data_IF_423673667858
#
_entry.id   IF_423673667858
#
_cell.length_a   1.000
_cell.length_b   1.000
_cell.length_c   1.000
_cell.angle_alpha   90.00
_cell.angle_beta   90.00
_cell.angle_gamma   90.00
#
_symmetry.space_group_name_H-M   'P 1'
#
loop_
_entity.id
_entity.type
_entity.pdbx_description
1 polymer ?
#
# COMPACT_ATOMS: atom_id res chain seq x y z
N UNK A 1 -15.47 4.98 11.29
CA UNK A 1 -14.97 4.13 12.70
C UNK A 1 -13.88 4.28 11.55
N UNK A 2 -12.87 4.65 12.01
CA UNK A 2 -11.22 4.40 11.56
C UNK A 2 -10.38 3.05 11.98
N UNK A 3 -10.37 2.46 10.77
CA UNK A 3 -9.98 1.25 10.91
C UNK A 3 -7.95 1.57 11.15
N UNK A 4 -7.91 2.19 11.84
CA UNK A 4 -6.54 2.42 12.08
C UNK A 4 -6.32 3.51 13.52
N UNK A 5 -5.83 3.01 14.48
CA UNK A 5 -5.77 3.38 15.79
C UNK A 5 -3.94 3.88 16.13
N UNK A 6 -3.86 4.90 16.29
CA UNK A 6 -2.62 5.23 16.66
C UNK A 6 -1.95 4.40 17.67
N UNK A 7 -1.06 3.36 17.47
CA UNK A 7 -0.44 2.98 18.79
C UNK A 7 0.27 3.67 19.84
N UNK A 8 -0.70 3.65 21.30
CA UNK A 8 -0.52 4.52 21.80
C UNK A 8 0.81 3.90 22.80
N UNK A 9 1.08 2.19 22.58
CA UNK A 9 2.01 2.21 23.29
C UNK A 9 3.30 2.84 22.62
N UNK A 10 3.69 3.56 23.23
CA UNK A 10 5.51 4.33 23.20
C UNK A 10 6.15 3.80 22.45
N UNK A 11 6.26 3.13 21.22
CA UNK A 11 7.43 2.63 20.81
C UNK A 11 8.48 4.64 20.30
N UNK A 12 9.01 4.78 21.42
CA UNK A 12 9.36 6.32 21.48
C UNK A 12 10.18 6.55 19.39
N UNK A 13 10.12 5.64 18.78
CA UNK A 13 10.75 5.97 17.50
C UNK A 13 10.07 5.34 16.21
N UNK A 14 8.86 4.95 16.08
CA UNK A 14 8.16 4.47 15.28
C UNK A 14 6.81 5.19 15.14
N UNK A 15 6.30 5.75 13.78
CA UNK A 15 4.95 6.01 13.56
C UNK A 15 4.03 5.28 12.98
N UNK A 16 4.30 4.10 13.30
CA UNK A 16 3.60 2.65 12.44
C UNK A 16 2.22 2.48 12.97
N UNK A 17 1.65 2.30 12.56
CA UNK A 17 -0.21 2.08 13.23
C UNK A 17 -0.29 0.73 13.20
N UNK A 18 -1.34 0.82 13.94
CA UNK A 18 -2.02 -0.82 14.55
C UNK A 18 -3.19 -0.86 13.60
N UNK A 19 -3.33 -1.87 12.77
CA UNK A 19 -4.29 -2.78 12.54
C UNK A 19 -5.77 -2.90 13.45
N UNK A 20 -6.71 -2.20 13.00
CA UNK A 20 -8.12 -2.68 13.56
C UNK A 20 -9.38 -2.91 12.95
N UNK A 21 -10.03 -4.31 12.59
CA UNK A 21 -10.52 -4.50 12.07
C UNK A 21 -11.84 -3.62 13.05
N UNK A 22 -13.16 -3.25 12.53
CA UNK A 22 -14.10 -3.25 13.13
C UNK A 22 -15.43 -4.53 13.52
N UNK A 23 -15.08 -5.30 12.45
CA UNK A 23 -15.63 -6.67 12.13
C UNK A 23 -14.66 -7.41 11.18
N UNK A 24 -14.53 -8.63 11.67
CA UNK A 24 -13.70 -9.42 10.61
C UNK A 24 -13.71 -9.01 9.14
N UNK A 25 -12.21 -9.12 8.48
CA UNK A 25 -12.30 -8.93 7.34
C UNK A 25 -13.08 -10.05 6.37
N UNK A 26 -13.97 -9.67 5.52
CA UNK A 26 -14.62 -10.69 4.49
C UNK A 26 -14.15 -11.52 2.97
N UNK A 27 -13.73 -9.92 2.78
CA UNK A 27 -13.21 -10.02 1.17
C UNK A 27 -12.07 -9.79 0.66
N UNK A 28 -11.00 -10.57 0.60
CA UNK A 28 -9.94 -10.38 -0.09
C UNK A 28 -9.09 -11.17 -1.24
N UNK A 29 -9.02 -9.46 -1.85
CA UNK A 29 -8.27 -9.55 -3.44
C UNK A 29 -6.88 -10.12 -3.19
N UNK A 30 -6.70 -11.40 -4.25
CA UNK A 30 -5.12 -11.74 -4.23
C UNK A 30 -4.91 -11.41 -6.00
N UNK A 31 -3.67 -10.80 -5.84
CA UNK A 31 -3.13 -10.43 -7.01
C UNK A 31 -1.66 -11.13 -6.61
N UNK A 32 -0.97 -11.46 -7.94
CA UNK A 32 0.08 -12.70 -7.87
C UNK A 32 0.95 -11.79 -9.02
N UNK A 33 2.19 -11.83 -9.44
CA UNK A 33 3.43 -11.32 -10.36
C UNK A 33 2.83 -12.47 -11.43
N UNK A 34 2.85 -11.49 -12.61
CA UNK A 34 1.97 -12.81 -13.98
C UNK A 34 3.46 -13.62 -14.51
N UNK A 35 3.07 -14.60 -15.12
CA UNK A 35 3.40 -15.17 -16.31
C UNK A 35 4.87 -16.06 -15.09
N UNK A 36 4.79 -16.55 -14.52
CA UNK A 36 5.08 -17.28 -13.45
C UNK A 36 4.79 -18.45 -12.49
N UNK A 37 4.57 -19.54 -13.14
CA UNK A 37 4.15 -21.14 -12.63
C UNK A 37 4.38 -21.04 -10.76
N UNK A 38 5.40 -20.95 -10.61
CA UNK A 38 5.52 -21.01 -9.11
C UNK A 38 5.00 -19.95 -8.43
N UNK A 39 4.48 -18.75 -9.09
CA UNK A 39 3.99 -18.21 -7.89
C UNK A 39 2.46 -18.26 -8.24
N UNK A 40 2.04 -18.99 -9.53
CA UNK A 40 0.87 -19.51 -9.29
C UNK A 40 0.50 -20.86 -8.31
N UNK A 41 1.65 -22.05 -8.26
CA UNK A 41 1.23 -22.47 -7.37
C UNK A 41 1.43 -22.37 -6.10
N UNK A 42 2.07 -21.50 -5.86
CA UNK A 42 1.71 -20.63 -4.18
C UNK A 42 0.98 -19.98 -3.93
N UNK A 43 0.14 -19.09 -4.92
CA UNK A 43 -1.04 -18.63 -5.05
C UNK A 43 -2.80 -19.58 -4.51
N UNK A 44 -2.39 -21.50 -5.18
CA UNK A 44 -3.36 -22.15 -4.83
C UNK A 44 -3.01 -22.43 -3.28
N UNK A 45 -1.58 -22.59 -2.98
CA UNK A 45 -1.68 -23.23 -1.42
C UNK A 45 -2.20 -22.32 -0.71
N UNK A 46 -1.95 -20.71 -1.01
CA UNK A 46 -2.09 -19.96 -0.34
C UNK A 46 -4.14 -20.16 -0.22
N UNK A 47 -4.83 -20.17 -1.08
CA UNK A 47 -5.74 -19.69 -1.69
C UNK A 47 -6.64 -21.12 -0.62
N UNK A 48 -5.99 -21.89 -0.64
CA UNK A 48 -6.81 -23.69 -0.36
C UNK A 48 -6.45 -23.16 1.45
N UNK A 49 -5.02 -22.75 1.44
CA UNK A 49 -5.50 -22.21 3.22
C UNK A 49 -6.80 -21.84 3.47
N UNK A 50 -6.42 -20.43 3.10
CA UNK A 50 -8.05 -19.05 3.23
C UNK A 50 -9.07 -20.08 3.53
N UNK A 51 -9.26 -20.31 2.44
CA UNK A 51 -10.58 -21.39 2.13
C UNK A 51 -11.05 -22.10 3.66
N UNK A 52 -9.73 -23.05 3.67
CA UNK A 52 -9.85 -23.77 4.88
C UNK A 52 -10.28 -23.80 6.04
N UNK A 53 -9.21 -22.45 6.46
CA UNK A 53 -9.27 -22.27 7.83
C UNK A 53 -9.65 -21.16 8.40
N UNK A 54 -10.29 -20.40 7.12
CA UNK A 54 -11.25 -18.77 7.14
C UNK A 54 -12.48 -19.22 6.12
N UNK A 55 -13.56 -19.91 6.47
CA UNK A 55 -14.18 -20.21 6.05
C UNK A 55 -15.79 -18.81 5.66
N UNK A 56 -14.93 -17.89 6.45
CA UNK A 56 -16.02 -16.73 6.06
C UNK A 56 -15.32 -15.67 4.79
N UNK A 57 -14.61 -16.28 4.62
CA UNK A 57 -13.19 -15.42 3.94
C UNK A 57 -13.58 -15.72 2.73
N UNK A 58 -14.22 -14.15 1.43
CA UNK A 58 -14.54 -14.71 0.05
C UNK A 58 -13.31 -14.45 -1.03
N UNK A 59 -12.37 -15.29 -1.56
CA UNK A 59 -11.65 -15.08 -2.38
C UNK A 59 -11.79 -13.59 -3.74
N UNK A 60 -11.18 -12.76 -4.13
CA UNK A 60 -11.15 -11.98 -5.21
C UNK A 60 -10.14 -12.21 -6.14
N UNK A 61 -10.41 -12.15 -7.42
CA UNK A 61 -9.05 -12.75 -8.04
C UNK A 61 -9.36 -11.61 -9.22
N UNK A 62 -8.23 -11.51 -9.79
CA UNK A 62 -8.30 -10.21 -11.31
C UNK A 62 -8.60 -11.72 -12.72
N UNK A 63 -9.24 -11.06 -13.00
CA UNK A 63 -10.00 -12.28 -14.39
C UNK A 63 -8.96 -13.42 -15.02
N UNK A 64 -7.97 -12.96 -15.20
CA UNK A 64 -6.93 -13.62 -15.52
C UNK A 64 -6.65 -14.79 -14.79
N UNK A 65 -5.76 -13.93 -13.68
CA UNK A 65 -5.37 -15.07 -12.27
C UNK A 65 -6.70 -16.17 -12.06
N UNK A 66 -7.55 -15.32 -12.16
CA UNK A 66 -8.94 -16.30 -11.58
C UNK A 66 -9.03 -17.33 -12.82
N UNK A 67 -9.06 -17.30 -14.07
CA UNK A 67 -9.25 -18.16 -15.23
C UNK A 67 -8.18 -19.53 -15.19
N UNK A 68 -6.89 -18.82 -14.51
CA UNK A 68 -5.82 -19.80 -14.47
C UNK A 68 -6.01 -20.87 -12.91
N UNK A 69 -6.62 -20.23 -12.19
CA UNK A 69 -6.50 -21.28 -10.65
C UNK A 69 -7.86 -21.56 -10.43
N UNK A 70 -9.07 -20.98 -10.97
CA UNK A 70 -10.26 -21.41 -10.45
C UNK A 70 -9.97 -23.39 -10.55
N UNK A 71 -9.95 -23.91 -11.54
CA UNK A 71 -9.98 -25.45 -11.45
C UNK A 71 -9.23 -26.41 -10.56
N UNK A 72 -8.36 -25.57 -9.48
CA UNK A 72 -7.99 -26.16 -8.47
C UNK A 72 -7.80 -25.93 -7.22
N UNK A 73 -8.98 -25.01 -7.22
CA UNK A 73 -9.93 -24.51 -5.79
C UNK A 73 -11.17 -25.45 -5.76
N UNK A 74 -11.00 -25.67 -4.48
CA UNK A 74 -12.69 -26.69 -3.69
C UNK A 74 -13.56 -25.57 -4.11
N UNK A 75 -13.65 -24.60 -3.55
CA UNK A 75 -15.07 -23.51 -2.96
C UNK A 75 -14.66 -22.46 -4.08
N UNK A 76 -16.08 -21.68 -3.79
CA UNK A 76 -16.26 -20.33 -5.28
C UNK A 76 -15.38 -19.68 -4.97
N UNK A 77 -14.50 -18.62 -5.81
CA UNK A 77 -13.64 -17.69 -6.19
C UNK A 77 -14.52 -16.53 -7.15
N UNK A 78 -14.53 -15.55 -6.52
CA UNK A 78 -14.57 -13.87 -7.45
C UNK A 78 -14.18 -13.14 -8.33
N UNK A 79 -14.93 -12.60 -9.19
CA UNK A 79 -13.69 -11.99 -10.09
C UNK A 79 -14.81 -10.34 -10.94
N UNK A 80 -14.30 -9.68 -11.36
CA UNK A 80 -15.12 -8.25 -11.97
C UNK A 80 -15.21 -8.74 -13.28
N UNK A 81 -16.59 -9.18 -13.61
CA UNK A 81 -17.35 -8.95 -14.87
C UNK A 81 -17.31 -8.25 -16.05
N UNK A 82 -16.59 -8.83 -17.26
CA UNK A 82 -16.25 -8.25 -18.27
C UNK A 82 -17.02 -6.82 -18.53
N UNK A 83 -16.92 -5.77 -18.79
CA UNK A 83 -17.88 -4.10 -18.81
C UNK A 83 -17.76 -3.72 -17.64
N UNK A 84 -17.23 -3.78 -16.11
CA UNK A 84 -17.40 -3.12 -14.77
C UNK A 84 -15.64 -2.82 -14.95
N UNK A 85 -15.92 -1.15 -14.78
CA UNK A 85 -14.44 -1.07 -14.49
C UNK A 85 -13.94 -1.57 -13.18
N UNK A 86 -12.76 -2.07 -13.08
CA UNK A 86 -11.87 -2.77 -11.91
C UNK A 86 -11.91 -2.44 -10.55
N UNK A 87 -11.60 -1.08 -10.96
CA UNK A 87 -11.11 -0.27 -9.75
C UNK A 87 -12.06 0.30 -9.04
N UNK A 88 -13.57 0.37 -9.61
CA UNK A 88 -14.66 0.80 -8.76
C UNK A 88 -15.51 -0.55 -8.30
N UNK A 89 -14.92 -1.72 -8.65
CA UNK A 89 -15.85 -2.06 -8.05
C UNK A 89 -15.14 -3.57 -6.85
N UNK A 90 -13.45 -3.05 -6.85
CA UNK A 90 -12.56 -3.09 -6.02
C UNK A 90 -12.84 -2.42 -4.80
N UNK A 91 -12.82 -1.25 -4.88
CA UNK A 91 -12.92 -0.05 -4.03
C UNK A 91 -14.04 -0.51 -3.12
N UNK A 92 -15.42 -0.77 -3.61
CA UNK A 92 -16.71 -1.13 -2.61
C UNK A 92 -16.49 -2.45 -1.78
N UNK A 93 -15.94 -3.47 -2.69
CA UNK A 93 -16.19 -4.59 -1.88
C UNK A 93 -14.55 -5.21 -1.39
N UNK A 94 -13.67 -4.67 -1.24
CA UNK A 94 -11.99 -5.52 -1.12
C UNK A 94 -12.02 -4.72 -0.08
N UNK A 95 -11.88 -5.39 1.08
CA UNK A 95 -11.39 -5.23 2.24
C UNK A 95 -10.03 -5.55 2.82
N UNK A 96 -9.11 -6.37 2.06
CA UNK A 96 -7.91 -6.67 2.41
C UNK A 96 -7.51 -7.03 0.84
N UNK A 97 -6.32 -6.61 0.58
CA UNK A 97 -5.48 -6.87 -0.62
C UNK A 97 -3.98 -8.30 0.02
N UNK A 98 -4.33 -8.80 -0.80
CA UNK A 98 -2.76 -9.80 -0.78
C UNK A 98 -2.28 -10.10 -1.95
N UNK A 99 -0.83 -9.91 -1.73
CA UNK A 99 0.32 -9.62 -3.06
C UNK A 99 1.13 -10.98 -2.83
N UNK A 100 1.34 -11.48 -4.43
CA UNK A 100 2.64 -12.55 -4.23
C UNK A 100 3.44 -12.12 -5.30
N UNK A 101 4.45 -12.04 -4.79
CA UNK A 101 5.71 -11.23 -5.71
C UNK A 101 6.29 -10.13 -5.72
N UNK A 102 7.00 -9.80 -5.99
CA UNK A 102 7.98 -8.39 -5.88
C UNK A 102 7.36 -6.98 -6.01
N UNK A 103 7.88 -6.01 -6.09
CA UNK A 103 7.94 -4.70 -5.50
C UNK A 103 6.29 -4.43 -7.00
N UNK A 104 6.91 -4.59 -7.73
CA UNK A 104 6.05 -4.58 -8.93
C UNK A 104 4.88 -4.88 -9.11
N UNK A 105 4.92 -6.31 -8.54
CA UNK A 105 3.23 -6.80 -7.96
C UNK A 105 2.70 -6.02 -6.67
N UNK A 106 3.16 -5.22 -5.77
CA UNK A 106 2.24 -4.27 -4.92
C UNK A 106 2.09 -3.14 -5.57
N UNK A 107 3.07 -2.43 -6.59
CA UNK A 107 2.51 -1.32 -7.44
C UNK A 107 1.25 -1.49 -7.94
N UNK A 108 1.23 -2.71 -8.88
CA UNK A 108 0.00 -3.15 -9.38
C UNK A 108 -1.03 -3.26 -8.80
N UNK A 109 -1.07 -3.67 -7.59
CA UNK A 109 -2.15 -4.10 -6.52
C UNK A 109 -2.56 -2.41 -6.26
N UNK A 110 -1.54 -1.71 -5.52
CA UNK A 110 -1.92 -0.21 -5.38
C UNK A 110 -2.74 0.26 -6.71
N UNK A 111 -1.66 0.12 -7.90
CA UNK A 111 -2.70 1.04 -9.81
C UNK A 111 -4.47 0.25 -9.51
N UNK A 112 -4.63 -0.67 -9.16
CA UNK A 112 -6.23 -0.87 -9.52
C UNK A 112 -7.10 -0.17 -7.96
N UNK A 113 -6.64 0.92 -7.62
CA UNK A 113 -6.86 2.04 -6.38
C UNK A 113 -6.50 3.25 -6.77
N UNK A 114 -5.72 3.40 -8.06
CA UNK A 114 -5.40 4.81 -8.54
C UNK A 114 -6.10 5.83 -8.62
N UNK A 115 -7.58 5.45 -8.67
CA UNK A 115 -9.16 6.67 -8.70
C UNK A 115 -9.35 6.87 -7.52
N UNK A 116 -9.08 6.29 -6.29
CA UNK A 116 -10.00 5.98 -4.94
C UNK A 116 -8.72 6.87 -4.24
N UNK A 117 -9.58 7.76 -3.38
CA UNK A 117 -8.90 8.20 -1.78
C UNK A 117 -8.98 6.96 -1.19
N UNK A 118 -9.54 6.32 -1.04
CA UNK A 118 -9.10 4.92 0.12
C UNK A 118 -8.61 3.66 -1.01
N UNK A 119 -7.52 3.11 0.42
CA UNK A 119 -6.85 1.62 -0.56
C UNK A 119 -7.11 0.55 0.82
N UNK A 120 -7.62 -0.46 0.13
CA UNK A 120 -7.48 -1.37 1.65
C UNK A 120 -6.01 -1.81 2.01
N UNK A 121 -5.68 -2.43 3.03
CA UNK A 121 -4.42 -2.98 3.50
C UNK A 121 -3.95 -3.78 2.93
N UNK A 122 -2.78 -3.70 2.31
CA UNK A 122 -2.26 -4.49 1.44
C UNK A 122 -0.84 -5.81 2.45
N UNK A 123 -1.11 -6.90 2.65
CA UNK A 123 -0.49 -8.06 2.67
C UNK A 123 0.28 -8.16 1.65
N UNK A 124 1.48 -8.33 1.55
CA UNK A 124 2.75 -9.06 0.43
C UNK A 124 3.65 -10.10 1.00
N UNK A 125 3.85 -10.48 -0.14
CA UNK A 125 4.65 -11.89 0.07
C UNK A 125 5.77 -12.10 -0.79
N UNK A 126 7.21 -11.46 -0.44
CA UNK A 126 7.99 -11.61 -1.62
C UNK A 126 7.89 -13.46 -1.79
N UNK A 127 8.23 -13.34 -2.69
CA UNK A 127 8.58 -15.16 -3.65
C UNK A 127 10.63 -15.07 -3.96
N UNK A 128 11.15 -14.38 -3.64
CA UNK A 128 12.57 -14.37 -3.83
C UNK A 128 13.14 -13.74 -2.59
N UNK A 129 13.87 -13.12 -3.08
CA UNK A 129 14.48 -11.77 -2.50
C UNK A 129 13.49 -10.75 -1.86
N UNK A 130 13.49 -10.73 -0.57
CA UNK A 130 12.93 -9.18 -0.51
C UNK A 130 13.06 -7.66 -0.76
N UNK A 131 12.25 -7.21 -1.48
CA UNK A 131 12.26 -6.10 -1.78
C UNK A 131 11.95 -4.75 -0.72
N UNK A 132 11.88 -3.49 -1.36
CA UNK A 132 11.61 -2.12 -0.78
C UNK A 132 10.32 -2.22 0.21
N UNK A 133 9.09 -3.13 -0.41
CA UNK A 133 7.76 -2.64 -0.44
C UNK A 133 7.04 -3.90 0.51
N UNK A 134 8.09 -4.92 -0.08
CA UNK A 134 7.36 -6.64 0.75
C UNK A 134 8.12 -6.73 1.56
N UNK A 135 7.72 -6.89 3.11
CA UNK A 135 8.41 -7.45 4.23
C UNK A 135 8.30 -8.98 4.73
N UNK A 136 6.83 -9.97 3.99
CA UNK A 136 6.96 -10.90 4.72
C UNK A 136 7.75 -12.08 3.73
N UNK A 137 8.36 -12.98 3.92
CA UNK A 137 8.14 -14.24 2.93
C UNK A 137 7.42 -15.11 2.99
N UNK A 138 7.25 -15.47 1.77
CA UNK A 138 5.68 -16.42 1.68
C UNK A 138 5.91 -17.41 2.69
N UNK A 139 6.75 -18.19 2.60
CA UNK A 139 6.78 -19.10 4.27
C UNK A 139 6.44 -19.30 5.19
N UNK A 140 5.84 -17.55 5.12
CA UNK A 140 5.17 -17.22 6.90
C UNK A 140 3.71 -16.89 6.79
N UNK A 141 3.21 -16.95 5.56
CA UNK A 141 2.05 -16.70 4.81
C UNK A 141 0.60 -17.05 6.15
N UNK A 142 0.82 -18.33 6.65
CA UNK A 142 -0.09 -18.64 7.57
C UNK A 142 -0.37 -17.92 8.73
N UNK A 143 1.20 -17.35 9.15
CA UNK A 143 1.20 -16.72 10.37
C UNK A 143 0.94 -15.09 9.81
N UNK A 144 1.63 -14.54 9.13
CA UNK A 144 0.97 -12.93 8.55
C UNK A 144 -0.48 -12.92 8.25
N UNK A 145 -1.26 -14.07 7.68
CA UNK A 145 -2.56 -13.65 6.98
C UNK A 145 -3.21 -13.94 8.70
N UNK A 146 -2.96 -15.06 9.89
CA UNK A 146 -3.70 -14.33 10.97
C UNK A 146 -3.37 -13.38 11.72
N UNK A 147 -1.96 -13.00 12.07
CA UNK A 147 -2.04 -11.81 12.76
C UNK A 147 -2.76 -10.58 11.88
N UNK A 148 -3.20 -10.10 10.77
CA UNK A 148 -3.95 -9.37 10.21
C UNK A 148 -5.02 -9.82 9.95
N UNK A 149 -5.94 -11.13 9.92
CA UNK A 149 -7.12 -11.19 10.45
C UNK A 149 -7.87 -10.89 11.61
N UNK A 150 -6.79 -11.61 12.38
CA UNK A 150 -7.14 -11.36 14.22
C UNK A 150 -7.04 -9.58 14.35
N UNK A 151 -6.65 -9.19 13.56
CA UNK A 151 -6.37 -7.29 14.34
C UNK A 151 -7.64 -6.83 15.04
N UNK A 152 -7.43 -6.24 15.52
CA UNK A 152 -8.93 -5.55 16.35
C UNK A 152 -10.36 -7.11 16.87
N UNK A 153 -10.10 -8.02 17.17
CA UNK A 153 -10.38 -8.62 17.78
C UNK A 153 -11.00 -8.73 18.69
N UNK A 154 -10.67 -8.04 19.61
CA UNK A 154 -11.04 -7.89 21.27
C UNK A 154 -11.76 -6.48 20.97
N UNK A 155 -11.45 -5.54 20.21
CA UNK A 155 -12.34 -4.32 20.56
C UNK A 155 -13.95 -4.48 20.04
N UNK A 156 -14.18 -5.52 18.90
CA UNK A 156 -15.19 -5.90 18.58
C UNK A 156 -16.38 -6.85 19.20
N UNK A 157 -15.87 -7.51 20.44
CA UNK A 157 -16.26 -7.74 21.65
C UNK A 157 -16.85 -7.27 22.74
N UNK A 158 -16.41 -6.21 22.99
CA UNK A 158 -17.03 -5.54 23.60
C UNK A 158 -18.34 -4.08 23.55
N UNK A 159 -18.29 -4.04 22.30
CA UNK A 159 -19.51 -3.00 21.89
C UNK A 159 -20.59 -4.05 21.42
N UNK A 160 -20.86 -5.94 21.98
CA UNK A 160 -21.60 -6.57 21.65
C UNK A 160 -22.57 -6.59 23.56
N UNK A 161 -21.35 -6.52 24.48
CA UNK A 161 -21.82 -6.42 25.42
C UNK A 161 -22.52 -5.32 26.00
N UNK A 162 -21.69 -3.83 25.25
CA UNK A 162 -22.71 -2.68 26.14
C UNK A 162 -23.84 -2.21 25.72
N UNK A 163 -24.87 -3.34 24.70
CA UNK A 163 -25.59 -3.08 24.27
C UNK A 163 -27.21 -3.87 25.58
N UNK A 164 -26.73 -3.98 26.16
CA UNK A 164 -28.09 -4.40 27.13
C UNK A 164 -28.00 -3.37 28.30
N UNK A 165 -28.52 -2.29 28.61
CA UNK A 165 -28.78 -1.08 29.67
C UNK A 165 -29.15 -1.76 31.00
N UNK A 166 -28.66 -2.22 31.70
CA UNK A 166 -29.28 -1.80 33.50
C UNK A 166 -28.15 -1.08 34.05
N UNK A 167 -28.17 -0.44 34.17
CA UNK A 167 -27.14 0.47 35.95
C UNK A 167 -27.83 -0.72 37.10
N UNK A 168 -26.51 -0.91 37.55
CA UNK A 168 -27.15 -1.73 39.00
C UNK A 168 -25.67 -1.25 39.98
N UNK A 169 -25.14 -0.58 41.11
CA UNK A 169 -24.90 -0.62 41.84
C UNK A 169 -23.92 -1.48 42.51
N UNK A 170 -22.32 -1.18 42.89
CA UNK A 170 -21.71 -2.06 43.70
C UNK A 170 -22.83 -2.37 45.22
N UNK A 171 -22.48 -3.46 45.54
CA UNK A 171 -22.58 -3.71 47.13
C UNK A 171 -21.29 -5.05 46.82
N UNK A 172 -20.41 -4.91 48.37
CA UNK A 172 -19.45 -5.85 48.63
C UNK A 172 -20.51 -6.83 49.76
N UNK A 173 -20.47 -7.69 49.45
CA UNK A 173 -20.76 -8.87 50.56
C UNK A 173 -19.96 -10.07 49.96
N UNK A 174 -19.51 -10.66 51.10
CA UNK A 174 -19.09 -12.25 51.62
C UNK A 174 -19.91 -13.34 51.38
N UNK A 175 -19.24 -14.23 51.02
CA UNK A 175 -20.43 -15.39 51.40
C UNK A 175 -20.79 -16.54 50.39
N UNK A 176 -19.83 -17.77 50.77
CA UNK A 176 -19.68 -19.34 50.07
C UNK A 176 -20.37 -19.56 49.02
N UNK A 177 -20.10 -20.32 48.06
CA UNK A 177 -20.99 -21.24 47.19
C UNK A 177 -21.55 -22.57 47.49
N UNK A 178 -22.58 -22.19 46.98
CA UNK A 178 -23.53 -24.02 46.85
C UNK A 178 -24.62 -23.37 46.17
N UNK A 179 -25.06 -24.07 45.01
CA UNK A 179 -26.24 -24.45 44.22
C UNK A 179 -26.46 -23.91 43.38
N UNK A 180 -26.86 -24.07 42.16
CA UNK A 180 -27.90 -24.30 41.08
C UNK A 180 -27.52 -24.67 39.61
N UNK A 181 -27.56 -25.76 39.06
CA UNK A 181 -27.51 -25.96 37.69
C UNK A 181 -28.91 -25.51 37.60
N UNK A 182 -29.32 -24.50 36.06
CA UNK A 182 -30.54 -24.47 35.42
C UNK A 182 -29.84 -25.48 34.50
N UNK A 183 -30.16 -26.57 33.93
CA UNK A 183 -30.47 -27.02 32.33
C UNK A 183 -31.49 -25.88 31.91
N UNK A 184 -31.15 -25.57 30.46
CA UNK A 184 -32.06 -25.40 29.57
C UNK A 184 -31.53 -25.05 28.43
N UNK A 185 -31.74 -26.04 26.92
CA UNK A 185 -31.16 -25.85 25.92
C UNK A 185 -29.98 -25.72 25.35
N UNK A 186 -29.02 -26.84 24.60
CA UNK A 186 -28.25 -26.44 23.87
C UNK A 186 -28.65 -26.84 22.26
N UNK A 187 -28.07 -25.68 21.95
CA UNK A 187 -28.29 -25.83 19.99
C UNK A 187 -27.08 -26.47 19.93
N UNK A 188 -27.65 -27.78 18.57
CA UNK A 188 -27.03 -28.75 18.81
C UNK A 188 -26.22 -27.89 17.46
N UNK A 189 -24.52 -27.73 17.92
CA UNK A 189 -23.61 -27.38 16.55
C UNK A 189 -22.51 -27.58 17.07
N UNK A 190 -21.81 -28.76 16.54
CA UNK A 190 -20.20 -29.00 17.10
C UNK A 190 -19.14 -28.36 16.24
N UNK A 191 -19.49 -27.01 15.83
CA UNK A 191 -18.74 -25.81 15.13
C UNK A 191 -17.70 -25.51 16.00
N UNK A 192 -16.77 -25.97 16.37
CA UNK A 192 -15.59 -25.58 17.00
C UNK A 192 -15.50 -23.96 16.92
N UNK A 193 -15.53 -22.87 17.85
CA UNK A 193 -15.70 -21.46 17.39
C UNK A 193 -14.74 -21.56 16.83
N UNK A 194 -14.54 -20.72 15.42
CA UNK A 194 -13.39 -20.36 14.75
C UNK A 194 -13.33 -18.80 14.30
N UNK A 195 -11.67 -18.50 14.50
CA UNK A 195 -11.48 -17.27 14.13
C UNK A 195 -11.72 -16.50 15.09
N UNK A 196 -12.32 -14.99 15.27
CA UNK A 196 -12.55 -14.14 16.07
C UNK A 196 -13.32 -14.20 17.44
N UNK A 197 -14.59 -15.66 17.14
CA UNK A 197 -14.82 -15.79 18.24
C UNK A 197 -14.28 -16.69 19.00
N UNK A 198 -12.83 -17.02 18.61
CA UNK A 198 -12.44 -17.97 19.44
C UNK A 198 -11.22 -17.77 20.88
N UNK A 199 -11.16 -18.69 22.08
CA UNK A 199 -10.29 -18.05 23.24
C UNK A 199 -9.15 -17.55 22.59
N UNK A 200 -8.43 -17.97 21.67
CA UNK A 200 -7.14 -17.41 20.74
C UNK A 200 -7.27 -16.09 20.62
N UNK A 201 -8.39 -15.94 19.90
CA UNK A 201 -8.67 -14.47 19.76
C UNK A 201 -9.37 -13.36 20.51
N UNK A 202 -9.79 -13.87 21.33
CA UNK A 202 -9.58 -13.11 22.79
C UNK A 202 -8.85 -12.73 23.66
N UNK A 203 -7.69 -13.50 23.69
CA UNK A 203 -6.30 -13.81 24.39
C UNK A 203 -5.03 -12.71 23.75
N UNK A 204 -5.21 -12.28 22.38
CA UNK A 204 -4.53 -11.46 21.59
C UNK A 204 -4.83 -10.40 22.10
N UNK A 205 -4.20 -9.16 22.79
CA UNK A 205 -4.63 -8.14 23.78
C UNK A 205 -4.06 -7.00 22.34
N UNK A 206 -5.06 -5.67 23.13
CA UNK A 206 -5.34 -4.53 22.24
C UNK A 206 -4.32 -4.00 21.49
N UNK A 207 -2.35 -4.38 21.70
CA UNK A 207 -1.56 -4.04 21.49
C UNK A 207 -0.92 -5.21 20.12
N UNK A 208 -1.75 -6.29 19.82
CA UNK A 208 -1.04 -7.42 19.08
C UNK A 208 -1.77 -7.50 17.48
N UNK A 209 -2.37 -6.07 17.43
CA UNK A 209 -2.92 -5.85 15.55
C UNK A 209 -1.64 -5.92 15.23
N UNK A 210 -1.79 -6.09 13.62
CA UNK A 210 -0.79 -6.26 12.70
C UNK A 210 -0.39 -4.50 12.62
N UNK A 211 0.90 -4.79 12.09
CA UNK A 211 1.68 -3.25 11.93
C UNK A 211 1.29 -2.82 10.44
N UNK A 212 1.24 -1.53 10.55
CA UNK A 212 0.44 -0.49 9.25
C UNK A 212 1.57 0.13 8.78
N UNK A 213 2.51 0.58 7.65
CA UNK A 213 3.52 1.35 7.61
C UNK A 213 2.08 2.44 6.00
N UNK A 214 1.99 3.74 6.98
CA UNK A 214 1.03 4.17 5.83
C UNK A 214 1.85 4.52 4.88
N UNK A 215 2.09 4.63 3.58
CA UNK A 215 2.44 4.89 2.24
C UNK A 215 1.81 6.35 2.13
N UNK A 216 2.74 7.54 1.74
CA UNK A 216 2.41 8.39 1.05
C UNK A 216 1.78 8.27 -0.55
N UNK A 217 0.92 9.09 -1.48
CA UNK A 217 0.79 9.18 -2.82
C UNK A 217 0.90 10.06 -3.15
N UNK A 218 1.29 10.29 -4.38
CA UNK A 218 1.01 11.30 -5.40
C UNK A 218 -0.49 11.69 -5.77
N UNK A 219 -0.83 12.91 -5.90
CA UNK A 219 -1.92 13.46 -6.65
C UNK A 219 -1.89 13.78 -7.62
N UNK A 220 -2.17 13.35 -9.22
CA UNK A 220 -1.57 13.88 -9.87
C UNK A 220 -2.59 14.61 -11.10
N UNK A 221 -2.46 15.43 -11.80
CA UNK A 221 -3.61 15.87 -12.22
C UNK A 221 -3.05 16.38 -14.42
N UNK A 222 -3.35 16.21 -15.04
CA UNK A 222 -2.85 16.94 -16.37
C UNK A 222 -3.61 18.06 -16.91
N UNK A 223 -3.48 19.42 -17.40
CA UNK A 223 -3.88 20.48 -17.76
C UNK A 223 -3.37 21.34 -19.03
N UNK A 224 -4.50 21.40 -19.85
CA UNK A 224 -4.16 21.52 -21.16
C UNK A 224 -3.28 23.33 -20.96
N UNK A 225 -3.16 24.50 -21.89
CA UNK A 225 -2.50 25.12 -21.67
C UNK A 225 -3.56 26.84 -21.48
N UNK A 226 -4.91 26.21 -21.41
CA UNK A 226 -5.85 27.12 -21.07
C UNK A 226 -6.38 26.58 -19.85
N UNK A 227 -5.49 26.05 -19.14
CA UNK A 227 -5.87 25.45 -17.84
C UNK A 227 -7.25 24.39 -17.20
N UNK A 228 -7.33 24.26 -18.46
CA UNK A 228 -8.99 23.27 -17.90
C UNK A 228 -8.22 21.89 -18.23
N UNK A 229 -8.13 21.16 -17.08
CA UNK A 229 -8.24 19.57 -17.05
C UNK A 229 -8.35 18.48 -18.32
N UNK A 230 -7.34 17.65 -18.54
CA UNK A 230 -7.83 16.91 -19.50
C UNK A 230 -7.67 15.66 -18.84
N UNK A 231 -9.03 15.31 -19.14
CA UNK A 231 -9.42 13.91 -19.00
C UNK A 231 -8.68 12.83 -18.92
N UNK A 232 -8.99 11.89 -17.97
CA UNK A 232 -8.10 10.53 -18.17
C UNK A 232 -8.59 9.69 -19.16
N UNK A 233 -8.37 8.69 -20.14
CA UNK A 233 -8.63 8.12 -21.13
C UNK A 233 -10.34 7.38 -20.44
N UNK A 234 -10.18 7.23 -19.33
CA UNK A 234 -11.97 6.77 -18.94
C UNK A 234 -12.72 8.03 -18.35
N UNK A 235 -12.36 9.37 -18.87
CA UNK A 235 -13.45 10.45 -18.41
C UNK A 235 -15.15 10.24 -19.82
N UNK A 236 -14.62 9.99 -20.75
CA UNK A 236 -15.52 9.74 -21.86
C UNK A 236 -17.00 9.07 -21.16
N UNK A 237 -17.02 7.93 -20.15
CA UNK A 237 -18.16 7.58 -19.84
C UNK A 237 -18.87 8.16 -18.49
N UNK A 238 -17.75 8.72 -17.77
CA UNK A 238 -18.77 9.61 -16.54
C UNK A 238 -18.77 11.00 -15.96
N UNK A 239 -17.74 11.66 -17.10
CA UNK A 239 -18.11 12.76 -16.58
C UNK A 239 -17.37 14.04 -15.90
N UNK A 240 -17.43 12.88 -14.74
CA UNK A 240 -16.18 13.57 -13.46
C UNK A 240 -14.79 13.50 -14.14
N UNK A 241 -13.83 14.29 -13.43
CA UNK A 241 -12.91 14.32 -13.86
C UNK A 241 -11.77 13.89 -12.30
N UNK A 242 -11.19 12.40 -12.53
CA UNK A 242 -10.89 11.66 -11.19
C UNK A 242 -9.80 11.96 -11.19
N UNK A 243 -9.00 12.50 -10.05
CA UNK A 243 -7.69 12.66 -9.74
C UNK A 243 -7.01 11.11 -9.41
N UNK A 244 -5.88 10.73 -10.19
CA UNK A 244 -5.10 9.89 -10.33
C UNK A 244 -3.82 9.84 -9.39
N UNK A 245 -3.89 8.77 -8.55
CA UNK A 245 -2.74 8.62 -7.90
C UNK A 245 -1.39 7.90 -7.91
N UNK A 246 -0.40 8.17 -7.35
CA UNK A 246 0.37 7.55 -7.70
C UNK A 246 1.56 7.22 -6.29
N UNK A 247 1.90 5.76 -5.75
CA UNK A 247 2.67 5.30 -4.60
C UNK A 247 3.91 5.61 -4.98
N UNK A 248 4.79 5.55 -6.18
CA UNK A 248 6.20 5.53 -6.12
C UNK A 248 6.14 7.21 -6.67
N UNK A 249 5.87 7.19 -7.93
CA UNK A 249 6.58 8.21 -8.73
C UNK A 249 5.68 8.86 -10.19
N UNK A 250 5.72 10.08 -10.59
CA UNK A 250 5.31 10.45 -11.95
C UNK A 250 6.58 11.31 -12.85
N UNK A 251 6.73 10.87 -14.01
CA UNK A 251 7.15 11.17 -14.86
C UNK A 251 7.53 11.50 -15.95
N UNK A 252 7.93 12.57 -16.22
CA UNK A 252 7.60 13.60 -17.61
C UNK A 252 9.08 12.82 -18.58
N UNK A 253 9.17 12.30 -19.70
CA UNK A 253 10.33 11.65 -20.69
C UNK A 253 10.24 12.14 -21.88
N UNK A 254 11.39 12.36 -22.25
CA UNK A 254 11.38 12.23 -23.89
C UNK A 254 10.55 11.21 -24.91
N UNK A 255 10.67 10.02 -24.40
CA UNK A 255 10.64 8.77 -24.85
C UNK A 255 11.67 8.74 -25.34
N UNK A 256 11.43 8.38 -27.13
CA UNK A 256 11.93 8.04 -28.30
C UNK A 256 12.59 9.41 -29.00
N UNK A 257 12.36 10.71 -28.35
CA UNK A 257 12.64 12.11 -29.25
C UNK A 257 14.04 11.92 -28.96
N UNK A 258 15.21 12.43 -29.78
CA UNK A 258 16.33 12.54 -29.92
C UNK A 258 16.80 13.49 -28.69
N UNK A 259 15.48 14.63 -28.91
CA UNK A 259 16.19 15.70 -28.41
C UNK A 259 15.48 15.48 -26.70
N UNK A 260 16.57 16.51 -25.84
CA UNK A 260 16.36 16.85 -24.66
C UNK A 260 14.99 17.55 -24.29
N UNK A 261 14.28 17.34 -23.47
CA UNK A 261 12.73 17.70 -22.91
C UNK A 261 13.37 19.19 -22.24
N UNK A 262 12.56 20.36 -22.47
CA UNK A 262 12.67 21.30 -21.71
C UNK A 262 11.56 21.63 -20.94
N UNK A 263 11.34 21.11 -19.49
CA UNK A 263 10.18 21.64 -18.44
C UNK A 263 10.59 23.19 -18.22
N UNK A 264 9.29 23.73 -18.02
CA UNK A 264 9.20 24.57 -16.73
C UNK A 264 8.95 24.44 -15.36
N UNK A 265 9.70 24.67 -14.18
CA UNK A 265 9.03 23.73 -13.10
C UNK A 265 8.72 25.40 -12.40
N UNK A 266 8.16 25.13 -11.44
CA UNK A 266 7.46 25.80 -10.59
C UNK A 266 6.96 24.82 -9.24
N UNK A 267 7.21 25.46 -8.05
CA UNK A 267 7.00 25.01 -6.56
C UNK A 267 6.48 25.80 -6.48
N UNK A 268 5.08 25.55 -4.99
CA UNK A 268 4.57 26.63 -4.63
C UNK A 268 3.92 27.32 -5.42
N UNK A 269 3.60 27.43 -6.58
CA UNK A 269 3.22 27.93 -7.30
C UNK A 269 4.14 29.15 -7.91
N UNK A 270 5.29 29.38 -7.59
CA UNK A 270 6.62 30.34 -8.44
C UNK A 270 7.36 29.54 -8.70
N UNK A 271 7.87 30.07 -10.07
CA UNK A 271 9.05 29.34 -11.28
C UNK A 271 9.61 29.76 -10.23
N UNK A 272 10.59 28.19 -10.68
CA UNK A 272 12.20 27.43 -9.86
C UNK A 272 13.10 27.72 -11.57
N UNK A 273 13.11 27.05 -12.02
CA UNK A 273 13.57 26.79 -13.03
C UNK A 273 13.45 26.83 -14.53
N UNK A 274 14.43 26.48 -15.40
CA UNK A 274 13.89 25.64 -17.07
C UNK A 274 15.18 24.63 -16.47
N UNK A 275 14.22 23.03 -16.84
CA UNK A 275 15.12 22.51 -16.66
C UNK A 275 15.37 21.58 -18.30
N UNK A 276 16.39 21.35 -18.49
CA UNK A 276 16.79 21.11 -19.95
C UNK A 276 17.48 19.37 -19.53
N UNK A 277 16.99 18.36 -19.84
CA UNK A 277 16.99 17.08 -19.39
C UNK A 277 16.40 15.92 -20.16
N UNK A 278 16.45 14.76 -20.09
CA UNK A 278 15.78 13.46 -20.70
C UNK A 278 14.79 13.16 -20.39
N UNK A 279 14.28 13.97 -18.62
CA UNK A 279 13.28 14.04 -18.56
C UNK A 279 12.98 14.52 -16.81
N UNK A 280 12.06 14.49 -16.01
CA UNK A 280 11.74 14.63 -14.50
C UNK A 280 11.26 13.95 -13.83
N UNK A 281 11.34 13.52 -12.37
CA UNK A 281 10.72 12.60 -11.76
C UNK A 281 10.00 13.13 -10.38
N UNK A 282 8.89 13.03 -10.06
CA UNK A 282 8.25 13.87 -8.86
C UNK A 282 8.01 12.29 -8.42
N UNK A 283 8.94 12.44 -6.97
CA UNK A 283 8.38 11.06 -6.26
C UNK A 283 7.86 11.06 -5.01
N UNK A 284 7.70 10.23 -4.55
CA UNK A 284 7.39 10.34 -2.96
C UNK A 284 8.80 9.14 -2.46
N UNK A 285 8.50 9.41 -0.85
CA UNK A 285 9.49 8.67 0.39
C UNK A 285 9.49 6.95 -0.43
N UNK A 286 8.42 6.58 -0.93
CA UNK A 286 8.62 5.20 -1.03
C UNK A 286 9.23 5.25 -2.77
N UNK A 287 9.19 6.24 -3.41
CA UNK A 287 9.75 6.08 -4.82
C UNK A 287 10.86 6.61 -4.81
N UNK A 288 11.55 7.24 -3.53
CA UNK A 288 12.98 7.04 -3.31
C UNK A 288 13.71 5.99 -4.17
N UNK A 289 13.26 5.24 -3.36
CA UNK A 289 14.54 3.58 -3.77
C UNK A 289 13.77 3.23 -5.27
N UNK A 290 13.25 3.57 -6.12
CA UNK A 290 12.80 3.62 -7.67
C UNK A 290 13.58 4.26 -8.62
N UNK A 291 12.91 4.71 -9.76
CA UNK A 291 13.64 5.39 -10.71
C UNK A 291 14.05 6.22 -10.45
N UNK A 292 13.87 6.81 -9.35
CA UNK A 292 14.54 8.13 -8.85
C UNK A 292 15.60 7.94 -8.39
N UNK A 293 16.04 6.82 -7.27
CA UNK A 293 17.60 6.08 -6.88
C UNK A 293 18.28 6.42 -7.81
N UNK A 294 18.06 5.42 -9.01
CA UNK A 294 19.04 5.25 -10.56
C UNK A 294 19.27 6.51 -10.93
N UNK A 295 18.21 7.70 -11.20
CA UNK A 295 18.85 9.08 -11.78
C UNK A 295 19.66 9.84 -10.46
N UNK A 296 20.38 9.31 -9.67
CA UNK A 296 20.95 10.33 -8.25
C UNK A 296 20.17 10.89 -7.61
N UNK A 297 18.43 10.40 -7.15
CA UNK A 297 18.07 11.03 -6.17
C UNK A 297 18.31 10.06 -5.04
N UNK A 298 18.02 11.55 -3.96
CA UNK A 298 18.88 10.96 -2.02
C UNK A 298 17.64 10.29 -1.96
N UNK A 299 17.76 8.92 -0.87
CA UNK A 299 16.72 7.92 -0.15
C UNK A 299 15.91 8.72 0.99
N UNK A 300 14.86 8.38 0.69
CA UNK A 300 14.23 8.64 1.97
C UNK A 300 13.19 7.91 2.97
N UNK A 301 13.48 8.40 4.04
CA UNK A 301 12.50 7.40 4.90
C UNK A 301 11.10 6.66 4.38
N UNK A 302 10.00 6.22 3.94
CA UNK A 302 8.52 6.01 3.90
C UNK A 302 8.08 7.09 5.11
N UNK A 303 8.32 7.27 6.37
CA UNK A 303 7.60 7.80 7.51
C UNK A 303 7.85 9.72 7.02
N UNK A 304 9.00 10.25 5.97
CA UNK A 304 9.17 11.49 5.84
C UNK A 304 8.56 12.08 4.96
N UNK A 305 7.20 12.85 5.69
CA UNK A 305 6.45 13.32 4.58
C UNK A 305 7.34 13.76 3.38
N UNK A 306 7.27 14.03 2.66
CA UNK A 306 7.85 14.75 1.93
C UNK A 306 7.86 14.42 0.41
N UNK A 307 8.40 15.36 -0.78
CA UNK A 307 8.00 14.94 -2.36
C UNK A 307 9.81 15.30 -2.56
N UNK A 308 9.96 14.29 -3.80
CA UNK A 308 11.43 14.43 -4.21
C UNK A 308 11.18 15.13 -5.41
N UNK A 309 11.90 16.01 -6.45
CA UNK A 309 12.14 16.30 -7.27
C UNK A 309 13.52 15.61 -8.03
N UNK A 310 13.65 14.74 -8.86
CA UNK A 310 15.03 14.25 -9.57
C UNK A 310 14.76 14.83 -11.33
N UNK A 311 15.71 15.36 -11.81
CA UNK A 311 16.09 15.41 -12.98
C UNK A 311 16.37 13.94 -13.78
N UNK A 312 16.51 13.56 -14.67
CA UNK A 312 16.95 12.58 -15.48
C UNK A 312 17.75 13.09 -16.25
N UNK A 313 19.25 12.75 -15.97
CA UNK A 313 20.64 12.98 -17.23
C UNK A 313 20.53 14.32 -17.37
N UNK A 314 19.98 15.93 -16.26
CA UNK A 314 20.32 16.94 -16.65
C UNK A 314 21.25 17.31 -17.48
N UNK A 315 21.22 18.44 -18.47
CA UNK A 315 22.41 18.84 -19.18
C UNK A 315 23.21 19.86 -18.06
N UNK A 316 22.56 20.35 -16.79
CA UNK A 316 22.94 21.30 -16.42
C UNK A 316 23.72 20.57 -14.70
N UNK A 317 24.96 19.95 -14.68
CA UNK A 317 25.30 19.53 -13.80
C UNK A 317 25.07 20.37 -12.14
N UNK A 318 24.43 21.62 -11.68
CA UNK A 318 24.35 22.55 -11.13
C UNK A 318 22.58 21.82 -10.58
N UNK A 319 21.74 21.00 -11.50
CA UNK A 319 20.69 20.89 -10.90
C UNK A 319 20.28 19.75 -10.18
N UNK A 320 20.30 19.65 -8.97
CA UNK A 320 20.50 18.38 -8.23
C UNK A 320 19.32 18.45 -7.46
N UNK A 321 19.04 17.31 -6.99
CA UNK A 321 17.43 16.69 -6.33
C UNK A 321 17.14 17.55 -5.78
N UNK A 322 15.99 17.85 -5.31
CA UNK A 322 15.15 18.27 -4.23
C UNK A 322 14.58 17.69 -3.44
N UNK A 323 14.61 18.14 -2.31
CA UNK A 323 13.15 17.03 -1.44
C UNK A 323 12.68 18.42 -0.40
N UNK A 324 11.33 17.93 -0.85
CA UNK A 324 10.28 19.14 -0.81
C UNK A 324 9.27 18.50 0.76
N UNK A 325 8.30 19.86 1.51
CA UNK A 325 7.25 19.25 2.71
C UNK A 325 6.53 18.54 0.88
N UNK A 326 6.14 17.54 1.75
CA UNK A 326 4.44 16.74 0.73
C UNK A 326 3.57 17.34 0.20
N UNK A 327 3.11 18.96 1.14
CA UNK A 327 2.34 19.55 0.70
C UNK A 327 2.39 21.26 -0.02
N UNK A 328 3.78 20.66 -0.59
CA UNK A 328 4.37 21.47 -1.48
C UNK A 328 3.97 21.24 -3.39
N UNK A 329 2.45 22.11 -3.80
CA UNK A 329 2.89 21.91 -5.13
C UNK A 329 3.48 22.26 -6.00
N UNK A 330 3.34 21.21 -6.98
CA UNK A 330 4.72 20.85 -8.01
C UNK A 330 3.97 21.36 -9.71
N UNK A 331 4.52 22.13 -10.36
CA UNK A 331 3.95 22.21 -11.45
C UNK A 331 4.85 21.97 -12.49
N UNK A 332 4.70 21.15 -13.48
CA UNK A 332 6.04 20.71 -14.84
C UNK A 332 5.29 21.53 -16.01
N UNK A 333 5.72 22.11 -16.87
CA UNK A 333 4.85 22.81 -17.74
C UNK A 333 6.16 21.96 -18.99
N UNK A 334 5.54 21.98 -19.96
CA UNK A 334 6.40 21.44 -21.43
C UNK A 334 6.57 23.02 -22.08
N UNK A 335 7.73 23.22 -22.12
CA UNK A 335 7.76 24.60 -22.36
C UNK A 335 7.90 25.03 -24.30
N UNK A 336 7.21 26.29 -24.27
CA UNK A 336 7.53 26.55 -25.43
C UNK A 336 8.76 26.45 -26.74
N UNK A 337 9.84 26.52 -25.73
CA UNK A 337 11.04 26.02 -26.79
C UNK A 337 11.38 24.78 -27.26
N UNK A 338 10.77 23.85 -26.08
CA UNK A 338 11.03 22.36 -26.29
C UNK A 338 10.80 21.93 -28.35
N UNK A 339 11.95 21.57 -28.55
CA UNK A 339 11.68 20.62 -29.75
C UNK A 339 10.81 20.00 -30.38
N UNK A 340 10.70 18.50 -29.77
CA UNK A 340 9.84 17.64 -29.57
C UNK A 340 8.45 18.45 -29.02
N UNK A 341 7.25 18.27 -29.96
CA UNK A 341 6.50 18.69 -29.09
C UNK A 341 4.90 18.11 -28.17
N UNK A 342 5.83 16.91 -28.01
CA UNK A 342 5.09 16.04 -27.30
C UNK A 342 6.22 15.51 -26.40
N UNK A 343 5.84 14.79 -24.89
CA UNK A 343 6.69 14.02 -24.33
C UNK A 343 5.71 13.21 -23.32
N UNK A 344 6.28 12.12 -22.80
CA UNK A 344 5.23 10.94 -22.47
C UNK A 344 5.27 11.41 -21.16
N UNK A 345 3.81 10.90 -20.61
CA UNK A 345 3.90 10.92 -18.93
C UNK A 345 3.80 9.31 -18.44
N UNK A 346 4.21 9.10 -17.43
CA UNK A 346 3.99 8.08 -16.89
C UNK A 346 3.83 8.28 -15.46
N UNK A 347 2.87 6.92 -14.68
CA UNK A 347 2.67 6.99 -13.15
C UNK A 347 3.13 5.42 -12.83
N UNK A 348 3.77 5.71 -11.59
CA UNK A 348 4.21 4.37 -10.90
C UNK A 348 4.54 3.19 -12.19
N UNK A 349 5.39 3.65 -12.98
CA UNK A 349 5.62 2.75 -14.85
C UNK A 349 4.84 2.67 -15.49
N UNK A 350 3.54 3.48 -15.16
CA UNK A 350 2.76 3.12 -16.37
C UNK A 350 2.47 4.10 -17.50
N UNK A 351 2.75 3.84 -18.67
CA UNK A 351 2.50 4.88 -19.52
C UNK A 351 1.15 5.62 -19.90
N UNK A 352 0.42 6.68 -19.48
CA UNK A 352 -0.83 7.59 -19.87
C UNK A 352 -0.72 7.25 -21.32
N UNK A 353 -1.65 7.09 -21.85
CA UNK A 353 -2.16 6.83 -23.28
C UNK A 353 -1.91 8.80 -23.92
N UNK A 354 -1.91 9.52 -22.97
CA UNK A 354 -1.99 11.29 -23.12
C UNK A 354 -0.69 11.72 -23.22
N UNK A 355 -0.26 12.06 -24.33
CA UNK A 355 1.06 12.62 -24.25
C UNK A 355 0.80 14.04 -23.78
N UNK A 356 1.93 14.59 -23.33
CA UNK A 356 1.83 16.19 -22.45
C UNK A 356 2.41 16.83 -23.94
N UNK A 357 1.54 17.57 -24.29
CA UNK A 357 1.98 18.86 -25.38
C UNK A 357 2.45 19.99 -24.79
N UNK A 358 3.01 20.39 -25.70
CA UNK A 358 3.74 22.08 -25.78
C UNK A 358 2.88 23.36 -24.92
N UNK A 359 3.23 23.83 -23.99
CA UNK A 359 2.29 24.91 -22.81
C UNK A 359 1.54 24.31 -21.50
N UNK A 360 1.06 22.76 -22.12
CA UNK A 360 0.53 21.52 -21.32
C UNK A 360 1.19 21.28 -19.80
N UNK A 361 0.35 21.01 -18.51
CA UNK A 361 0.84 21.42 -17.20
C UNK A 361 0.83 19.78 -16.58
N UNK A 362 1.79 19.39 -15.59
CA UNK A 362 1.17 17.80 -15.05
C UNK A 362 1.51 18.62 -13.98
N UNK A 363 0.52 18.45 -13.27
CA UNK A 363 0.65 19.45 -11.60
C UNK A 363 0.67 18.14 -10.41
N UNK A 364 1.24 18.04 -9.56
CA UNK A 364 1.88 17.28 -8.83
C UNK A 364 1.76 17.95 -7.21
N UNK A 365 1.35 16.92 -6.52
CA UNK A 365 1.18 17.58 -4.70
C UNK A 365 1.05 16.19 -3.62
N UNK A 366 1.33 15.80 -2.79
CA UNK A 366 1.00 14.96 -2.06
C UNK A 366 -0.17 15.19 -1.90
N UNK A 367 -0.68 13.57 -1.32
CA UNK A 367 -2.23 13.68 -0.84
C UNK A 367 -2.61 13.62 0.48
N UNK A 368 -3.44 14.44 0.84
CA UNK A 368 -4.17 14.13 2.47
C UNK A 368 -4.46 12.95 2.92
N UNK A 369 -3.72 12.84 4.08
CA UNK A 369 -3.77 10.94 4.63
C UNK A 369 -4.28 11.60 5.79
N UNK A 370 -4.39 12.68 6.01
CA UNK A 370 -5.78 12.92 7.57
C UNK A 370 -6.26 14.08 7.21
N UNK A 371 -7.50 14.02 7.52
CA UNK A 371 -8.45 15.10 7.66
C UNK A 371 -8.32 16.34 8.84
N UNK A 372 -9.10 17.04 8.96
CA UNK A 372 -8.76 18.05 10.07
C UNK A 372 -9.15 17.56 11.47
N UNK A 373 -10.12 16.54 11.02
CA UNK A 373 -10.70 15.83 12.41
C UNK A 373 -9.17 15.19 13.11
N UNK A 374 -8.29 14.61 12.46
CA UNK A 374 -7.08 13.99 12.42
C UNK A 374 -7.18 12.50 12.33
N UNK A 375 -8.73 11.75 11.68
CA UNK A 375 -8.76 10.53 10.71
C UNK A 375 -7.95 10.43 9.84
N UNK A 376 -7.77 9.12 9.51
CA UNK A 376 -6.63 8.65 8.17
C UNK A 376 -8.16 8.54 7.21
N UNK A 377 -7.22 9.33 5.94
CA UNK A 377 -8.53 9.24 4.62
C UNK A 377 -7.54 8.87 3.31
N UNK A 378 -6.55 8.74 4.01
CA UNK A 378 -5.57 8.73 2.36
C UNK A 378 -4.29 7.34 2.33
N UNK A 379 -3.73 7.63 1.13
CA UNK A 379 -2.29 6.79 1.56
C UNK A 379 -2.53 5.24 1.32
N UNK A 380 -1.66 4.49 1.17
CA UNK A 380 -1.60 2.85 1.11
C UNK A 380 -1.41 2.43 2.77
N UNK A 381 -1.95 1.41 2.98
CA UNK A 381 -1.61 0.77 4.23
C UNK A 381 -0.93 -0.31 3.85
N UNK A 382 0.56 -0.27 4.13
CA UNK A 382 1.56 -1.57 4.15
C UNK A 382 1.27 -2.58 4.91
N UNK A 383 1.34 -3.84 5.19
CA UNK A 383 1.20 -4.81 6.07
C UNK A 383 2.46 -4.91 6.98
N UNK A 384 3.33 -4.24 7.54
CA UNK A 384 4.90 -4.67 7.99
C UNK A 384 5.00 -5.71 8.80
N UNK A 385 6.19 -6.14 8.95
CA UNK A 385 6.51 -7.20 9.63
C UNK A 385 6.46 -7.19 10.63
N UNK A 386 6.03 -7.48 12.44
CA UNK A 386 6.16 -7.12 13.65
C UNK A 386 7.37 -8.05 14.11
N UNK A 387 8.25 -7.33 14.78
CA UNK A 387 9.32 -7.63 15.37
C UNK A 387 9.03 -9.11 16.81
N UNK A 388 9.86 -10.18 16.41
CA UNK A 388 9.06 -11.00 16.66
C UNK A 388 10.07 -11.20 18.17
N UNK A 389 9.75 -11.17 19.53
CA UNK A 389 10.98 -11.98 20.20
C UNK A 389 12.10 -11.25 20.86
N UNK A 390 12.12 -10.25 19.72
CA UNK A 390 13.59 -9.79 20.90
C UNK A 390 13.23 -8.54 21.74
N UNK A 391 14.19 -8.53 22.92
CA UNK A 391 14.33 -7.95 24.35
C UNK A 391 14.62 -5.84 23.16
N UNK A 392 14.73 -6.01 22.77
CA UNK A 392 15.42 -4.46 22.13
C UNK A 392 14.05 -4.86 20.55
N UNK A 393 12.80 -4.94 20.84
CA UNK A 393 12.19 -4.34 19.85
C UNK A 393 11.54 -3.31 19.03
N UNK A 394 13.04 -2.51 18.39
CA UNK A 394 13.33 -1.36 17.97
C UNK A 394 14.24 -1.34 17.35
N UNK A 395 13.72 -2.66 16.21
CA UNK A 395 14.82 -2.68 14.25
C UNK A 395 13.90 -2.17 13.58
N UNK A 396 14.11 -1.23 13.34
CA UNK A 396 13.60 -0.46 11.89
C UNK A 396 13.94 -1.33 10.75
N UNK A 397 13.00 -2.30 10.44
CA UNK A 397 13.37 -2.99 9.90
C UNK A 397 13.53 -2.74 8.04
N UNK A 398 12.97 -1.10 8.00
CA UNK A 398 13.40 -0.75 6.66
C UNK A 398 14.97 -0.47 6.46
N UNK A 399 15.73 -0.01 7.87
CA UNK A 399 17.19 0.58 7.51
C UNK A 399 17.78 -0.84 7.64
N UNK A 400 17.62 -1.45 8.34
CA UNK A 400 18.04 -2.96 8.43
C UNK A 400 17.92 -3.92 7.31
N UNK A 401 17.30 -3.48 6.71
CA UNK A 401 17.03 -3.82 4.94
C UNK A 401 17.56 -3.01 3.81
N UNK A 402 18.27 -1.98 4.11
CA UNK A 402 18.98 -0.80 3.49
C UNK A 402 20.35 -1.58 2.77
N UNK A 403 21.26 -1.79 3.73
CA UNK A 403 22.10 -2.47 3.37
C UNK A 403 22.06 -3.96 2.88
N UNK A 404 21.03 -4.71 2.94
CA UNK A 404 21.17 -5.82 2.33
C UNK A 404 20.52 -5.76 0.61
N UNK A 405 19.72 -4.73 -0.05
CA UNK A 405 19.34 -4.07 -0.75
C UNK A 405 19.90 -3.14 -1.57
N UNK A 406 21.00 -2.19 -1.20
CA UNK A 406 21.43 -1.29 -2.10
C UNK A 406 23.35 -2.05 -1.93
N UNK A 407 23.65 -2.67 -0.83
CA UNK A 407 24.67 -3.25 -1.02
C UNK A 407 26.12 -2.14 -0.60
N UNK A 408 25.62 -1.10 0.03
CA UNK A 408 26.53 -0.17 0.36
C UNK A 408 28.08 -0.93 1.09
N UNK A 409 29.03 -0.07 0.34
CA UNK A 409 30.43 -0.98 0.69
C UNK A 409 31.05 -2.29 0.20
N UNK A 410 30.19 -2.49 -0.43
CA UNK A 410 30.54 -4.40 -1.05
C UNK A 410 31.44 -3.71 -2.15
N UNK A 411 32.56 -4.85 -1.86
CA UNK A 411 33.61 -4.84 -3.20
C UNK A 411 32.69 -5.19 -4.63
N UNK A 412 33.58 -4.35 -5.55
CA UNK A 412 33.07 -4.85 -6.99
C UNK A 412 33.59 -6.80 -7.45
N UNK A 413 32.64 -7.25 -7.27
CA UNK A 413 33.08 -8.78 -7.67
C UNK A 413 33.36 -9.74 -6.72
N UNK A 414 32.56 -9.52 -5.54
CA UNK A 414 32.25 -10.50 -4.47
C UNK A 414 31.06 -11.33 -4.81
N UNK A 415 30.67 -12.18 -5.12
CA UNK A 415 29.87 -13.06 -5.14
C UNK A 415 29.62 -13.59 -3.45
N UNK A 416 28.10 -13.32 -3.16
CA UNK A 416 27.48 -13.18 -1.93
C UNK A 416 27.69 -14.83 -1.38
N UNK A 417 29.28 -14.89 -0.26
CA UNK A 417 29.54 -15.96 0.40
C UNK A 417 29.03 -15.34 1.67
N UNK A 418 27.47 -16.24 1.71
CA UNK A 418 26.41 -16.35 2.79
C UNK A 418 26.36 -16.37 4.37
N UNK A 419 27.37 -15.64 5.01
CA UNK A 419 27.96 -15.64 6.21
C UNK A 419 28.05 -14.34 6.73
N UNK A 420 26.87 -13.70 7.60
CA UNK A 420 27.35 -12.30 8.11
C UNK A 420 27.84 -12.38 9.36
N UNK A 421 29.54 -12.14 9.18
CA UNK A 421 30.57 -11.70 10.17
C UNK A 421 30.14 -10.90 10.72
N UNK A 422 30.53 -11.54 12.16
CA UNK A 422 30.49 -11.70 13.79
C UNK A 422 31.73 -10.12 13.36
N UNK A 423 31.10 -8.32 13.74
CA UNK A 423 31.97 -7.76 14.56
C UNK A 423 31.36 -6.91 15.37
#
# INVERSE_FOLDING_TARGET
MSLFTNTTVETRHNDLLCLQWPTAPRNVLLTKKNLSPTVTDSLIEYARHIQSSYPSVSLILEPDAAEEVHKHLVSPIYSVCGGEKPSSVFADKVDLVSTLGGDGTILHASSLFATQSHVPPILSFSMGTLGFLGEWKFAEYKRAFREVFMSGANDGYGSVISGDGTNTALDRGTGDPTTSISTNAAPSDNARPTGWSSIRGKSMGPNRGARVLLRNRLKVGVFGPDGSRVGSDNAAVSGEEEDVYAMNEVIIHRGRDPHLTIVDLFVGGRYLTESVADGMIISTPTGSTAYSLSSGGSIVHPLVSSLLITPICPRSLSFRPLVLPANTPITMRLSEKNRGRQVEVSIDGVPRSQTLGVGMEVRVWGEDIRDRQGNWIGGVPSIVRGAVGTEHGNEDNWVGGLNGLLKFNYPFGEEDSGVPGQR
#
